data_IF_275982552898
#
_entry.id   IF_275982552898
#
_cell.length_a   1.000
_cell.length_b   1.000
_cell.length_c   1.000
_cell.angle_alpha   90.00
_cell.angle_beta   90.00
_cell.angle_gamma   90.00
#
_symmetry.space_group_name_H-M   'P 1'
#
loop_
_entity.id
_entity.type
_entity.pdbx_description
1 polymer ?
#
# COMPACT_ATOMS: atom_id res chain seq x y z
N UNK A 1 11.91 -5.00 23.89
CA UNK A 1 11.34 -6.14 23.10
C UNK A 1 10.27 -6.23 23.43
N UNK A 2 9.34 -6.83 24.53
CA UNK A 2 8.22 -7.29 24.76
C UNK A 2 7.04 -6.42 24.16
N UNK A 3 6.94 -5.14 23.71
CA UNK A 3 6.54 -4.13 23.52
C UNK A 3 6.22 -4.29 21.65
N UNK A 4 7.29 -4.46 20.66
CA UNK A 4 7.54 -4.34 19.54
C UNK A 4 6.58 -5.46 19.14
N UNK A 5 7.23 -7.06 19.68
CA UNK A 5 6.42 -7.84 19.41
C UNK A 5 4.99 -8.33 19.67
N UNK A 6 4.65 -7.14 20.52
CA UNK A 6 3.13 -7.42 20.19
C UNK A 6 2.28 -6.33 19.37
N UNK A 7 3.15 -5.39 19.05
CA UNK A 7 2.61 -4.75 17.75
C UNK A 7 2.51 -5.48 16.63
N UNK A 8 3.54 -6.22 16.38
CA UNK A 8 3.86 -7.06 14.90
C UNK A 8 2.98 -7.95 14.95
N UNK A 9 2.75 -9.01 16.19
CA UNK A 9 1.36 -9.40 16.38
C UNK A 9 0.10 -8.69 16.19
N UNK A 10 -0.06 -7.99 16.57
CA UNK A 10 -1.67 -7.35 16.26
C UNK A 10 -1.71 -6.86 15.13
N UNK A 11 -0.38 -6.51 13.72
CA UNK A 11 -0.41 -6.00 12.74
C UNK A 11 -0.68 -7.29 11.88
N UNK A 12 0.10 -8.84 12.24
CA UNK A 12 -0.24 -9.80 11.32
C UNK A 12 -1.71 -10.12 11.68
N UNK A 13 -2.24 -9.85 12.82
CA UNK A 13 -3.64 -10.49 13.18
C UNK A 13 -4.23 -9.54 11.89
N UNK A 14 -4.29 -7.98 12.20
CA UNK A 14 -5.06 -7.08 11.13
C UNK A 14 -5.26 -7.72 9.83
N UNK A 15 -3.82 -8.09 9.56
CA UNK A 15 -3.71 -8.32 7.92
C UNK A 15 -4.24 -9.27 7.68
N UNK A 16 -4.37 -10.36 8.51
CA UNK A 16 -4.66 -11.49 7.93
C UNK A 16 -6.72 -11.84 8.04
N UNK A 17 -6.68 -10.60 9.17
CA UNK A 17 -8.86 -10.48 9.12
C UNK A 17 -8.65 -10.00 7.78
N UNK A 18 -7.40 -8.80 7.28
CA UNK A 18 -8.18 -8.29 6.52
C UNK A 18 -8.11 -9.04 4.95
N UNK A 19 -6.60 -9.85 4.61
CA UNK A 19 -7.33 -10.92 3.71
C UNK A 19 -8.22 -11.71 3.43
N UNK A 20 -8.77 -12.57 4.62
CA UNK A 20 -10.18 -12.99 4.45
C UNK A 20 -11.52 -12.01 4.30
N UNK A 21 -11.58 -10.74 5.13
CA UNK A 21 -12.50 -10.05 4.59
C UNK A 21 -12.30 -9.46 2.91
N UNK A 22 -11.12 -9.68 2.34
CA UNK A 22 -11.18 -9.27 1.18
C UNK A 22 -11.52 -10.79 -0.33
N UNK A 23 -11.27 -12.12 0.51
CA UNK A 23 -11.95 -12.69 -0.21
C UNK A 23 -13.28 -13.14 -0.42
N UNK A 24 -14.16 -12.92 0.93
CA UNK A 24 -15.32 -13.03 1.50
C UNK A 24 -16.34 -11.77 0.33
N UNK A 25 -15.85 -10.81 0.68
CA UNK A 25 -16.64 -9.41 -0.65
C UNK A 25 -15.81 -9.39 -1.64
N UNK A 26 -14.85 -10.08 -2.32
CA UNK A 26 -14.49 -9.63 -3.65
C UNK A 26 -14.58 -11.08 -4.36
N UNK A 27 -15.18 -11.66 -4.35
CA UNK A 27 -15.43 -13.20 -4.96
C UNK A 27 -16.52 -13.23 -5.55
N UNK A 28 -17.16 -12.34 -5.82
CA UNK A 28 -18.34 -11.95 -6.81
C UNK A 28 -17.82 -11.02 -8.15
N UNK A 29 -17.54 -10.39 -7.53
CA UNK A 29 -16.71 -9.28 -8.47
C UNK A 29 -15.43 -9.74 -8.93
N UNK A 30 -14.83 -10.40 -8.57
CA UNK A 30 -13.07 -11.63 -9.29
C UNK A 30 -13.86 -12.77 -10.83
N UNK A 31 -15.22 -12.96 -10.05
CA UNK A 31 -15.85 -14.32 -11.35
C UNK A 31 -16.55 -13.14 -12.67
N UNK A 32 -16.86 -12.20 -12.60
CA UNK A 32 -17.44 -11.18 -13.27
C UNK A 32 -16.33 -10.26 -14.16
N UNK A 33 -15.00 -10.09 -13.66
CA UNK A 33 -14.13 -9.20 -14.31
C UNK A 33 -13.12 -10.07 -14.53
N UNK A 34 -12.77 -11.40 -13.72
CA UNK A 34 -11.62 -11.95 -14.27
C UNK A 34 -11.77 -13.39 -14.50
N UNK A 35 -12.54 -14.11 -14.66
CA UNK A 35 -13.14 -15.07 -14.55
C UNK A 35 -12.53 -15.98 -13.42
N UNK A 36 -11.56 -15.40 -12.58
CA UNK A 36 -10.54 -16.01 -11.23
C UNK A 36 -11.42 -15.51 -10.18
N UNK A 37 -11.95 -16.19 -9.46
CA UNK A 37 -12.19 -16.07 -7.88
C UNK A 37 -11.24 -15.69 -6.94
N UNK A 38 -9.97 -16.06 -7.23
CA UNK A 38 -8.87 -15.35 -6.66
C UNK A 38 -7.87 -14.41 -7.19
N UNK A 39 -7.92 -13.36 -7.87
CA UNK A 39 -7.70 -12.53 -8.57
C UNK A 39 -7.52 -11.87 -7.76
N UNK A 40 -8.64 -11.25 -6.87
CA UNK A 40 -8.18 -10.14 -5.84
C UNK A 40 -7.29 -10.54 -4.67
N UNK A 41 -7.35 -11.92 -4.18
CA UNK A 41 -6.33 -12.30 -3.60
C UNK A 41 -5.00 -12.52 -3.83
N UNK A 42 -4.82 -12.66 -4.73
CA UNK A 42 -3.18 -12.81 -5.64
C UNK A 42 -2.69 -11.64 -5.78
N UNK A 43 -3.41 -10.52 -6.35
CA UNK A 43 -2.93 -9.02 -6.33
C UNK A 43 -2.68 -8.54 -4.63
N UNK A 44 -3.41 -9.06 -3.88
CA UNK A 44 -3.39 -8.55 -2.34
C UNK A 44 -2.02 -9.30 -1.57
N UNK A 45 -2.01 -10.57 -2.13
CA UNK A 45 -0.99 -11.32 -1.50
C UNK A 45 0.78 -10.52 -2.28
N UNK A 46 0.30 -10.24 -3.40
CA UNK A 46 1.63 -9.86 -4.20
C UNK A 46 2.01 -8.07 -3.37
N UNK A 47 1.16 -7.27 -3.29
CA UNK A 47 1.44 -6.33 -2.38
C UNK A 47 1.56 -6.46 -0.87
N UNK A 48 1.02 -7.49 -0.40
CA UNK A 48 1.57 -7.62 1.06
C UNK A 48 2.97 -7.60 0.98
N UNK A 49 3.65 -9.22 0.15
CA UNK A 49 4.93 -9.86 -0.39
C UNK A 49 5.88 -8.16 -0.19
N UNK A 50 5.39 -7.09 -0.96
CA UNK A 50 6.06 -6.08 -1.43
C UNK A 50 5.97 -5.71 -0.37
N UNK A 51 5.01 -5.16 0.47
CA UNK A 51 4.74 -4.02 1.88
C UNK A 51 5.94 -4.77 2.91
N UNK A 52 6.04 -6.21 2.93
CA UNK A 52 6.83 -6.89 3.71
C UNK A 52 8.14 -7.12 2.99
N UNK A 53 8.54 -6.59 1.81
CA UNK A 53 9.99 -6.69 1.97
C UNK A 53 10.46 -5.27 2.23
N UNK A 54 9.50 -4.42 1.45
CA UNK A 54 10.17 -2.27 2.11
C UNK A 54 10.49 -2.46 3.27
N UNK A 55 9.26 -2.57 4.61
CA UNK A 55 9.25 -2.87 5.55
C UNK A 55 10.19 -3.56 6.31
N UNK A 56 10.95 -4.36 6.04
CA UNK A 56 12.54 -5.00 6.41
C UNK A 56 13.18 -4.01 5.94
N UNK A 57 13.27 -3.69 4.64
CA UNK A 57 14.23 -3.04 4.10
C UNK A 57 14.92 -1.50 5.16
N UNK A 58 13.55 -0.72 5.42
CA UNK A 58 13.22 0.22 6.10
C UNK A 58 13.33 -0.16 7.65
N UNK A 59 13.56 -0.84 7.87
CA UNK A 59 13.78 -1.47 9.32
C UNK A 59 15.37 -1.55 9.30
N UNK A 60 16.00 -2.22 8.47
CA UNK A 60 17.58 -1.42 7.98
C UNK A 60 18.25 -1.11 8.19
N UNK A 61 17.20 0.55 7.46
CA UNK A 61 17.89 1.44 7.10
C UNK A 61 18.01 2.68 8.79
N UNK A 62 19.27 3.12 8.65
CA UNK A 62 19.24 3.83 10.08
C UNK A 62 18.73 5.80 10.14
N UNK A 63 17.85 5.22 11.15
CA UNK A 63 17.06 6.59 11.62
C UNK A 63 17.32 7.77 10.93
N UNK A 64 18.63 7.84 11.36
CA UNK A 64 19.69 9.09 10.86
C UNK A 64 19.82 9.71 9.10
N UNK A 65 19.56 7.92 8.30
CA UNK A 65 18.98 8.52 6.96
C UNK A 65 17.90 8.86 6.52
N UNK A 66 17.09 8.59 7.44
CA UNK A 66 15.87 9.32 6.91
C UNK A 66 15.35 10.65 7.41
N UNK A 67 15.72 11.09 8.67
CA UNK A 67 15.97 12.66 8.89
C UNK A 67 16.69 13.39 7.75
N UNK A 68 17.83 13.02 7.65
CA UNK A 68 18.46 14.10 6.30
C UNK A 68 17.11 13.82 4.79
N UNK A 69 17.17 12.66 4.75
CA UNK A 69 15.70 12.48 3.42
C UNK A 69 14.85 13.43 3.20
N UNK A 70 13.98 13.74 4.81
CA UNK A 70 12.70 14.43 5.42
C UNK A 70 12.58 14.91 4.35
N UNK A 71 13.47 16.42 4.46
CA UNK A 71 13.03 17.29 3.84
C UNK A 71 12.98 17.24 2.07
N UNK A 72 13.85 16.75 1.15
CA UNK A 72 14.18 16.47 -0.32
C UNK A 72 12.74 15.27 -0.58
N UNK A 73 12.08 14.31 -0.02
CA UNK A 73 10.88 13.26 0.09
C UNK A 73 10.08 14.56 0.34
N UNK A 74 9.36 14.87 1.28
CA UNK A 74 8.67 16.45 1.24
C UNK A 74 8.26 17.27 0.24
N UNK A 75 9.74 17.02 -0.77
CA UNK A 75 9.47 18.87 -1.40
C UNK A 75 8.82 17.63 -2.90
N UNK A 76 9.79 16.76 -2.96
CA UNK A 76 9.09 15.31 -3.83
C UNK A 76 7.67 15.35 -3.89
N UNK A 77 7.50 14.86 -2.71
CA UNK A 77 5.83 14.97 -2.38
C UNK A 77 4.89 16.09 -2.60
N UNK A 78 5.56 16.77 -2.60
CA UNK A 78 4.88 18.41 -2.65
C UNK A 78 4.37 18.81 -3.85
N UNK A 79 5.54 18.46 -4.46
CA UNK A 79 5.88 18.32 -6.44
C UNK A 79 4.74 17.35 -7.37
N UNK A 80 4.70 16.32 -6.80
CA UNK A 80 4.01 15.22 -7.13
C UNK A 80 2.04 15.47 -6.40
N UNK A 81 2.21 15.89 -6.12
CA UNK A 81 0.97 16.51 -4.93
C UNK A 81 0.33 17.78 -6.37
N UNK A 82 0.96 18.51 -6.77
CA UNK A 82 0.99 19.86 -7.64
C UNK A 82 0.68 19.39 -8.70
N UNK A 83 1.93 18.23 -9.51
CA UNK A 83 1.60 17.24 -10.56
C UNK A 83 0.49 16.58 -11.39
N UNK A 84 -0.40 16.06 -9.98
CA UNK A 84 -1.77 15.36 -10.46
C UNK A 84 -2.77 16.57 -10.84
N UNK A 85 -2.52 17.74 -10.61
CA UNK A 85 -3.59 19.26 -10.92
C UNK A 85 -3.14 19.10 -12.79
N UNK A 86 -1.95 18.53 -13.64
CA UNK A 86 -1.41 18.91 -14.43
C UNK A 86 -2.42 17.81 -15.34
N UNK A 87 -3.30 18.44 -16.47
CA UNK A 87 -4.01 18.10 -17.28
C UNK A 87 -3.22 17.11 -18.36
N UNK A 88 -3.02 15.63 -18.34
CA UNK A 88 -2.38 14.68 -18.87
C UNK A 88 -1.78 13.98 -17.96
N UNK A 89 -1.28 14.13 -16.82
CA UNK A 89 -0.98 13.21 -16.19
C UNK A 89 -2.00 12.25 -14.96
N UNK A 90 -2.48 13.32 -14.30
CA UNK A 90 -3.37 12.51 -13.03
C UNK A 90 -4.81 12.15 -13.76
N UNK A 91 -4.71 10.32 -13.38
CA UNK A 91 -5.96 9.80 -13.64
C UNK A 91 -7.52 10.24 -13.04
N UNK A 92 -8.13 10.59 -13.95
CA UNK A 92 -9.50 11.48 -13.29
C UNK A 92 -10.46 10.23 -13.38
N UNK A 93 -10.22 9.69 -11.77
CA UNK A 93 -11.28 8.33 -11.37
C UNK A 93 -12.93 8.96 -10.71
N UNK A 94 -13.43 9.14 -11.03
CA UNK A 94 -14.70 9.57 -10.29
C UNK A 94 -14.70 10.77 -10.22
N UNK A 95 -14.56 11.63 -11.04
CA UNK A 95 -14.35 12.94 -11.01
C UNK A 95 -13.39 13.70 -10.17
N UNK A 96 -12.36 12.84 -9.49
CA UNK A 96 -11.35 13.26 -8.48
C UNK A 96 -10.09 13.09 -9.18
N UNK A 97 -9.04 13.31 -9.59
CA UNK A 97 -7.22 13.80 -9.61
C UNK A 97 -7.04 13.34 -8.56
N UNK A 98 -6.72 12.29 -8.51
CA UNK A 98 -5.67 11.53 -6.83
C UNK A 98 -5.01 10.77 -7.33
N UNK A 99 -4.85 10.29 -8.28
CA UNK A 99 -4.16 9.10 -8.76
C UNK A 99 -3.08 9.65 -9.98
N UNK A 100 -1.65 9.08 -10.15
CA UNK A 100 -0.81 9.00 -11.09
C UNK A 100 -1.16 7.81 -11.90
#
# INVERSE_FOLDING_TARGET
MRTSATLILAVLILVCLGMVMLTSTSAPQGERMAHNPYYFFQRQAVWLAMGLIAAWIGAKVDYRWWIQWAWPILIGVAVLLVLVYVPNVGLNIKGSRRWL
#
